data_IF_107536350510
#
_entry.id   IF_107536350510
#
_cell.length_a   1.000
_cell.length_b   1.000
_cell.length_c   1.000
_cell.angle_alpha   90.00
_cell.angle_beta   90.00
_cell.angle_gamma   90.00
#
_symmetry.space_group_name_H-M   'P 1'
#
loop_
_entity.id
_entity.type
_entity.pdbx_description
1 polymer ?
#
# COMPACT_ATOMS: atom_id res chain seq x y z
N UNK A 1 -47.19 29.48 17.50
CA UNK A 1 -47.35 27.78 17.68
C UNK A 1 -47.46 27.03 17.04
N UNK A 2 -45.98 26.92 16.59
CA UNK A 2 -45.24 25.46 16.74
C UNK A 2 -45.67 24.25 16.16
N UNK A 3 -44.99 24.06 15.23
CA UNK A 3 -44.58 22.44 13.92
C UNK A 3 -44.91 22.33 12.92
N UNK A 4 -43.96 21.83 12.14
CA UNK A 4 -42.73 21.35 12.35
C UNK A 4 -42.11 20.70 10.53
N UNK A 5 -40.94 20.72 9.94
CA UNK A 5 -40.50 20.20 9.00
C UNK A 5 -40.48 18.84 9.19
N UNK A 6 -40.36 17.91 8.09
CA UNK A 6 -39.76 16.52 8.17
C UNK A 6 -38.49 16.83 6.86
N UNK A 7 -37.64 15.84 6.85
CA UNK A 7 -36.93 14.69 7.05
C UNK A 7 -35.17 15.17 6.87
N UNK A 8 -34.41 15.59 7.49
CA UNK A 8 -33.08 15.77 7.21
C UNK A 8 -32.18 14.26 7.64
N UNK A 9 -32.55 13.10 6.91
CA UNK A 9 -31.52 11.92 6.59
C UNK A 9 -29.93 12.49 6.76
N UNK A 10 -29.42 12.19 8.03
CA UNK A 10 -27.76 12.34 7.87
C UNK A 10 -27.02 11.84 9.14
N UNK A 11 -26.49 10.80 9.03
CA UNK A 11 -25.16 10.40 9.97
C UNK A 11 -24.82 9.15 10.03
N UNK A 12 -24.90 8.54 9.03
CA UNK A 12 -23.86 7.08 9.38
C UNK A 12 -22.33 7.29 9.34
N UNK A 13 -22.32 7.40 11.11
CA UNK A 13 -21.32 7.17 11.60
C UNK A 13 -20.74 5.67 11.67
N UNK A 14 -20.25 5.08 10.51
CA UNK A 14 -19.50 3.97 10.86
C UNK A 14 -18.13 4.43 10.53
N UNK A 15 -16.72 3.84 11.85
CA UNK A 15 -15.74 4.42 11.26
C UNK A 15 -15.45 3.48 9.94
N UNK A 16 -14.66 4.19 8.61
CA UNK A 16 -14.39 3.70 7.52
C UNK A 16 -12.94 2.37 8.44
N UNK A 17 -13.31 0.85 8.00
CA UNK A 17 -12.60 0.52 8.65
C UNK A 17 -11.06 0.62 8.20
N UNK A 18 -10.15 0.14 8.77
CA UNK A 18 -8.50 1.20 8.69
C UNK A 18 -8.12 0.55 7.48
N UNK A 19 -8.50 1.34 6.63
CA UNK A 19 -8.14 0.69 5.18
C UNK A 19 -6.55 0.76 4.91
N UNK A 20 -5.90 -0.30 4.84
CA UNK A 20 -4.23 -0.84 5.30
C UNK A 20 -3.63 0.66 4.76
N UNK A 21 -2.86 1.20 4.92
CA UNK A 21 -2.08 2.43 4.10
C UNK A 21 -1.26 2.01 3.06
N UNK A 22 -1.33 2.32 1.98
CA UNK A 22 -0.26 2.29 1.01
C UNK A 22 1.07 2.52 1.82
N UNK A 23 1.85 1.30 1.41
CA UNK A 23 3.40 1.40 1.46
C UNK A 23 3.86 1.14 0.85
N UNK A 24 5.56 1.38 0.28
CA UNK A 24 6.23 1.34 -0.24
C UNK A 24 7.08 1.92 -1.58
N UNK A 25 7.50 1.32 -2.62
CA UNK A 25 7.67 2.10 -3.71
C UNK A 25 6.88 3.18 -4.27
N UNK A 26 7.32 4.53 -5.30
CA UNK A 26 6.59 5.68 -5.70
C UNK A 26 6.42 4.96 -7.07
N UNK A 27 5.17 4.55 -7.54
CA UNK A 27 5.00 4.01 -9.36
C UNK A 27 5.00 5.36 -10.00
N UNK A 28 5.67 5.02 -11.05
CA UNK A 28 5.65 6.41 -12.26
C UNK A 28 3.84 7.08 -12.34
N UNK A 29 2.88 5.88 -12.11
CA UNK A 29 1.97 6.33 -12.53
C UNK A 29 1.14 7.00 -10.86
N UNK A 30 1.72 6.56 -10.03
CA UNK A 30 1.48 7.14 -8.46
C UNK A 30 1.87 8.77 -8.35
N UNK A 31 3.16 9.07 -8.94
CA UNK A 31 4.19 10.04 -9.12
C UNK A 31 2.97 11.26 -10.17
N UNK A 32 2.72 10.90 -11.28
CA UNK A 32 2.23 11.11 -12.46
C UNK A 32 0.31 11.92 -11.42
N UNK A 33 0.16 10.72 -11.38
CA UNK A 33 -1.07 11.36 -10.49
C UNK A 33 -1.24 12.30 -9.47
N UNK A 34 -0.42 11.94 -8.54
CA UNK A 34 0.32 13.39 -7.55
C UNK A 34 0.76 14.55 -7.74
N UNK A 35 1.27 14.65 -9.09
CA UNK A 35 1.76 15.76 -9.67
C UNK A 35 0.83 16.81 -10.52
N UNK A 36 -0.47 15.87 -10.96
CA UNK A 36 -1.51 16.23 -10.97
C UNK A 36 -2.41 17.34 -9.94
N UNK A 37 -2.53 16.26 -9.08
CA UNK A 37 -3.46 16.55 -7.89
C UNK A 37 -2.91 17.74 -6.95
N UNK A 38 -1.08 18.06 -6.98
CA UNK A 38 -0.39 18.85 -6.61
C UNK A 38 -1.10 20.23 -7.69
N UNK A 39 -0.67 20.65 -9.01
CA UNK A 39 -1.30 21.32 -10.22
C UNK A 39 -2.49 22.00 -9.48
N UNK A 40 -3.42 20.65 -9.55
CA UNK A 40 -4.73 21.21 -9.12
C UNK A 40 -5.29 21.80 -7.83
N UNK A 41 -4.47 21.44 -6.95
CA UNK A 41 -4.46 22.32 -5.57
C UNK A 41 -3.51 23.25 -5.91
N UNK A 42 -2.79 23.88 -6.03
CA UNK A 42 -1.68 25.10 -6.06
C UNK A 42 -2.71 26.06 -7.01
N UNK A 43 -3.48 25.27 -8.40
CA UNK A 43 -4.33 26.25 -8.65
C UNK A 43 -5.30 26.83 -8.44
N UNK A 44 -5.82 26.19 -7.13
CA UNK A 44 -7.14 26.72 -6.35
C UNK A 44 -8.51 25.80 -6.98
N UNK A 45 -8.33 25.04 -7.80
CA UNK A 45 -9.64 24.72 -8.69
C UNK A 45 -10.13 23.55 -8.36
N UNK A 46 -10.15 23.20 -6.95
CA UNK A 46 -10.53 21.74 -6.76
C UNK A 46 -11.98 22.56 -5.91
N UNK A 47 -13.29 21.67 -6.37
CA UNK A 47 -14.56 22.58 -5.57
C UNK A 47 -14.52 21.28 -4.50
N UNK A 48 -14.38 20.51 -4.12
CA UNK A 48 -14.46 19.53 -3.59
C UNK A 48 -13.67 19.78 -1.89
N UNK A 49 -12.66 20.44 -2.05
CA UNK A 49 -11.97 20.73 -0.71
C UNK A 49 -12.15 22.07 0.05
N UNK A 50 -11.98 22.44 1.31
CA UNK A 50 -12.57 23.39 1.75
C UNK A 50 -11.22 24.27 1.81
N UNK A 51 -10.99 25.45 2.37
CA UNK A 51 -10.10 26.43 2.30
C UNK A 51 -9.55 26.15 3.83
N UNK A 52 -7.89 26.15 4.06
CA UNK A 52 -7.19 26.05 4.63
C UNK A 52 -7.37 24.58 5.25
N UNK A 53 -7.96 23.61 4.00
CA UNK A 53 -7.26 22.17 4.40
C UNK A 53 -5.26 21.80 4.05
N UNK A 54 -4.68 21.38 4.16
CA UNK A 54 -3.31 21.25 4.05
C UNK A 54 -3.15 20.18 2.79
N UNK A 55 -2.56 20.70 2.30
CA UNK A 55 -1.88 19.86 0.84
C UNK A 55 -1.30 18.35 1.58
N UNK A 56 -0.85 17.98 2.78
CA UNK A 56 -0.57 17.29 3.36
C UNK A 56 -0.96 16.60 3.46
N UNK A 57 -2.66 16.47 4.43
CA UNK A 57 -3.52 15.84 4.65
C UNK A 57 -4.36 15.32 3.51
N UNK A 58 -4.43 16.57 2.73
CA UNK A 58 -5.57 16.06 1.31
C UNK A 58 -4.86 14.81 0.38
N UNK A 59 -3.77 14.90 0.19
CA UNK A 59 -2.88 14.24 -0.36
C UNK A 59 -3.13 12.38 0.07
N UNK A 60 -2.80 12.43 1.06
CA UNK A 60 -2.40 11.63 2.21
C UNK A 60 -3.86 10.73 1.88
N UNK A 61 -5.10 11.69 1.77
CA UNK A 61 -6.07 11.04 1.70
C UNK A 61 -6.82 10.22 0.50
N UNK A 62 -6.07 10.98 -0.88
CA UNK A 62 -6.44 10.65 -1.63
C UNK A 62 -5.96 9.25 -2.22
N UNK A 63 -4.35 9.49 -1.92
CA UNK A 63 -3.47 8.27 -2.18
C UNK A 63 -3.55 6.98 -1.14
N UNK A 64 -4.47 7.29 -0.24
CA UNK A 64 -4.32 6.58 1.14
C UNK A 64 -3.31 6.16 1.54
N UNK A 65 -2.78 6.77 1.57
CA UNK A 65 -1.51 6.72 2.46
C UNK A 65 -1.08 7.29 3.62
N UNK A 66 0.13 7.63 4.78
CA UNK A 66 0.04 8.06 5.70
C UNK A 66 0.57 9.59 5.21
N UNK A 67 0.38 10.50 6.09
CA UNK A 67 0.99 11.74 5.94
C UNK A 67 2.37 11.93 6.10
N UNK A 68 3.30 11.36 6.67
CA UNK A 68 4.62 10.81 6.55
C UNK A 68 5.32 10.61 5.67
N UNK A 69 4.39 9.65 4.52
CA UNK A 69 5.29 9.27 3.40
C UNK A 69 4.94 10.49 2.36
N UNK A 70 4.05 11.21 2.57
CA UNK A 70 3.85 12.55 1.63
C UNK A 70 5.03 13.34 2.30
N UNK A 71 5.30 13.99 3.39
CA UNK A 71 6.39 14.63 4.06
C UNK A 71 8.17 14.16 3.68
N UNK A 72 8.02 13.03 3.27
CA UNK A 72 9.10 12.20 2.95
C UNK A 72 9.78 11.90 1.71
N UNK A 73 8.94 12.73 0.77
CA UNK A 73 8.56 12.23 -0.39
C UNK A 73 9.45 13.78 -0.65
N UNK A 74 8.25 14.76 -0.31
CA UNK A 74 8.23 16.27 -0.37
C UNK A 74 9.22 16.93 0.20
N UNK A 75 10.18 16.92 -0.35
CA UNK A 75 11.38 18.05 1.01
C UNK A 75 12.35 18.81 0.44
N UNK A 76 12.74 19.61 0.90
CA UNK A 76 13.55 20.89 0.67
C UNK A 76 12.40 22.27 -0.40
N UNK A 77 12.81 21.98 -1.39
CA UNK A 77 11.73 23.71 -2.38
C UNK A 77 10.93 22.84 -2.53
N UNK A 78 10.95 21.44 -2.68
CA UNK A 78 9.64 20.92 -3.14
C UNK A 78 8.64 20.47 -1.86
N UNK A 79 8.77 21.02 -0.86
CA UNK A 79 8.41 20.57 0.77
C UNK A 79 6.64 21.49 0.78
N UNK A 80 5.83 20.35 0.91
CA UNK A 80 4.44 20.42 1.14
C UNK A 80 3.73 20.73 2.45
N UNK A 81 4.57 20.45 3.24
CA UNK A 81 3.87 20.55 4.96
C UNK A 81 3.12 22.04 5.56
N UNK A 82 3.36 22.87 4.78
CA UNK A 82 3.07 23.95 5.03
C UNK A 82 2.13 24.71 4.11
N UNK A 83 1.63 24.23 2.98
CA UNK A 83 0.53 24.86 2.02
C UNK A 83 -0.88 24.08 2.10
N UNK A 84 -1.45 25.25 2.12
CA UNK A 84 -3.06 25.64 2.59
C UNK A 84 -3.70 25.36 0.98
N UNK A 85 -4.84 24.97 0.93
CA UNK A 85 -5.69 24.96 -0.45
C UNK A 85 -6.01 26.59 0.03
N UNK A 86 -6.56 27.45 -0.80
CA UNK A 86 -7.19 28.39 -1.10
C UNK A 86 -7.51 28.44 -2.57
N UNK A 87 -8.82 28.19 -2.97
CA UNK A 87 -9.82 28.26 -3.62
C UNK A 87 -9.69 30.04 -4.56
N UNK A 88 -9.46 29.44 -6.01
CA UNK A 88 -9.14 30.60 -6.75
C UNK A 88 -10.42 30.67 -7.86
N UNK A 89 -11.76 31.50 -7.25
CA UNK A 89 -12.58 31.99 -7.71
C UNK A 89 -12.75 32.38 -9.39
N UNK A 90 -11.83 33.16 -9.22
CA UNK A 90 -11.76 33.89 -10.81
C UNK A 90 -11.13 33.38 -11.93
N UNK A 91 -10.17 31.88 -11.32
CA UNK A 91 -9.90 30.93 -12.40
C UNK A 91 -11.32 29.68 -12.42
N UNK A 92 -11.84 29.33 -11.86
CA UNK A 92 -13.27 28.51 -11.57
C UNK A 92 -14.28 29.35 -12.61
N UNK A 93 -14.28 30.40 -12.94
CA UNK A 93 -15.29 31.04 -14.01
C UNK A 93 -14.68 31.08 -14.63
N UNK A 94 -13.04 31.40 -14.91
CA UNK A 94 -12.69 31.73 -16.15
C UNK A 94 -12.66 29.95 -17.19
N UNK A 95 -12.40 29.41 -16.29
CA UNK A 95 -12.72 27.51 -17.28
C UNK A 95 -13.81 27.31 -17.90
N UNK A 96 -14.21 27.38 -19.06
CA UNK A 96 -15.49 26.59 -19.81
C UNK A 96 -15.44 25.68 -19.29
N UNK A 97 -16.82 25.01 -19.57
CA UNK A 97 -16.98 23.44 -19.51
C UNK A 97 -16.29 22.27 -20.29
N UNK A 98 -15.89 22.36 -21.27
CA UNK A 98 -15.12 21.87 -21.73
C UNK A 98 -13.47 21.43 -21.58
N UNK A 99 -12.77 23.20 -20.71
CA UNK A 99 -11.63 22.80 -20.20
C UNK A 99 -12.19 22.00 -18.14
N UNK A 100 -13.21 22.35 -17.98
CA UNK A 100 -13.68 21.41 -16.83
C UNK A 100 -13.58 19.85 -17.14
N UNK A 101 -14.02 19.69 -18.20
CA UNK A 101 -14.39 18.01 -19.10
C UNK A 101 -13.16 17.59 -19.07
N UNK A 102 -12.80 18.29 -19.36
CA UNK A 102 -11.24 17.47 -20.09
C UNK A 102 -10.39 17.24 -18.57
N UNK A 103 -10.16 18.67 -18.04
CA UNK A 103 -9.43 18.28 -16.51
C UNK A 103 -9.84 17.16 -16.29
N UNK A 104 -11.33 16.72 -16.05
CA UNK A 104 -11.85 15.42 -15.09
C UNK A 104 -11.48 14.27 -15.54
N UNK A 105 -11.31 14.61 -16.96
CA UNK A 105 -11.50 12.69 -17.68
C UNK A 105 -9.61 12.62 -17.82
N UNK A 106 -8.69 13.77 -17.70
CA UNK A 106 -7.35 13.30 -17.71
C UNK A 106 -6.78 12.92 -16.02
N UNK A 107 -7.80 13.91 -14.73
CA UNK A 107 -7.37 13.25 -13.64
C UNK A 107 -8.44 11.76 -12.88
N UNK A 108 -9.36 11.77 -13.80
CA UNK A 108 -9.62 10.36 -14.08
C UNK A 108 -8.81 9.26 -14.30
N UNK A 109 -8.43 8.88 -15.78
CA UNK A 109 -7.17 8.39 -16.75
C UNK A 109 -6.02 8.32 -15.73
N UNK A 110 -5.45 9.52 -14.98
CA UNK A 110 -4.59 8.88 -13.80
C UNK A 110 -4.47 8.55 -12.38
N UNK A 111 -6.12 8.58 -12.31
CA UNK A 111 -6.76 7.78 -10.80
C UNK A 111 -6.90 6.56 -11.43
N UNK A 112 -7.25 5.74 -12.75
CA UNK A 112 -7.70 4.80 -13.49
C UNK A 112 -6.02 4.21 -13.26
N UNK A 113 -4.95 4.42 -13.36
CA UNK A 113 -3.86 4.05 -13.84
C UNK A 113 -3.10 3.95 -12.67
N UNK A 114 -3.38 4.96 -11.94
CA UNK A 114 -2.59 4.70 -10.17
C UNK A 114 -3.07 3.94 -9.57
N UNK A 115 -4.76 3.66 -9.90
CA UNK A 115 -5.36 2.39 -8.83
C UNK A 115 -4.95 1.03 -9.61
N UNK A 116 -5.09 0.78 -10.90
CA UNK A 116 -4.23 -0.45 -11.32
C UNK A 116 -3.04 -0.62 -11.15
N UNK A 117 -1.84 0.33 -11.29
CA UNK A 117 -0.79 0.01 -10.35
C UNK A 117 -0.29 -0.35 -9.00
N UNK A 118 -1.28 0.26 -8.27
CA UNK A 118 -1.62 -0.18 -7.05
C UNK A 118 -1.63 -1.93 -6.76
N UNK A 119 -2.99 -2.14 -7.65
CA UNK A 119 -3.46 -3.50 -7.88
C UNK A 119 -2.13 -4.72 -8.28
N UNK A 120 -1.86 -4.32 -9.27
CA UNK A 120 -0.35 -4.97 -9.63
C UNK A 120 0.41 -5.07 -8.80
N UNK A 121 1.17 -4.23 -7.67
CA UNK A 121 1.85 -4.09 -7.12
C UNK A 121 1.60 -4.93 -5.83
N UNK A 122 0.14 -5.05 -5.36
CA UNK A 122 -0.53 -5.72 -4.35
C UNK A 122 -0.28 -7.25 -4.71
N UNK A 123 -0.51 -7.43 -5.76
CA UNK A 123 -0.93 -9.31 -6.51
C UNK A 123 0.79 -9.80 -6.45
N UNK A 124 1.34 -8.71 -6.97
CA UNK A 124 2.97 -8.96 -6.97
C UNK A 124 3.57 -8.79 -5.75
N UNK A 125 3.04 -8.49 -4.48
CA UNK A 125 3.59 -8.70 -2.97
C UNK A 125 2.73 -10.11 -2.44
N UNK A 126 1.76 -10.47 -3.02
CA UNK A 126 0.96 -11.53 -2.38
C UNK A 126 1.43 -13.02 -3.09
N UNK A 127 2.19 -12.48 -4.14
CA UNK A 127 3.17 -13.84 -5.10
C UNK A 127 4.30 -13.69 -4.24
N UNK A 128 4.79 -12.85 -3.80
CA UNK A 128 6.27 -12.93 -3.13
C UNK A 128 6.56 -13.35 -1.84
N UNK A 129 5.52 -13.04 -0.96
CA UNK A 129 4.55 -13.56 0.61
C UNK A 129 4.83 -15.17 -0.19
N UNK A 130 3.85 -15.45 -0.69
CA UNK A 130 3.17 -17.17 -1.14
C UNK A 130 5.11 -18.16 -1.60
N UNK A 131 5.41 -17.15 -2.75
CA UNK A 131 6.94 -17.65 -2.84
C UNK A 131 7.49 -17.63 -1.74
N UNK A 132 8.21 -16.99 -0.68
CA UNK A 132 8.80 -16.82 0.30
C UNK A 132 8.00 -17.74 1.32
N UNK A 133 7.08 -17.93 1.64
CA UNK A 133 6.56 -19.16 2.97
C UNK A 133 6.70 -20.56 1.84
N UNK A 134 6.55 -21.15 0.41
CA UNK A 134 6.88 -21.93 -0.24
C UNK A 134 8.24 -22.85 0.15
N UNK A 135 8.89 -21.50 -0.05
CA UNK A 135 10.53 -21.43 0.03
C UNK A 135 10.72 -22.23 1.63
N UNK A 136 10.62 -21.52 2.44
CA UNK A 136 11.06 -21.70 3.87
C UNK A 136 10.07 -23.12 4.24
N UNK A 137 8.65 -23.64 3.61
CA UNK A 137 8.27 -24.92 4.12
C UNK A 137 9.56 -26.45 3.27
N UNK A 138 9.96 -25.99 2.00
CA UNK A 138 10.46 -27.02 1.20
C UNK A 138 12.17 -26.88 2.07
N UNK A 139 12.33 -25.43 2.39
CA UNK A 139 13.46 -26.06 3.24
C UNK A 139 13.28 -26.56 4.40
N UNK A 140 12.18 -26.49 5.37
CA UNK A 140 12.19 -26.88 6.52
C UNK A 140 11.91 -28.49 6.30
N UNK A 141 11.56 -29.14 5.37
CA UNK A 141 11.33 -30.55 5.09
C UNK A 141 12.33 -30.62 4.80
N UNK A 142 13.09 -30.29 3.84
CA UNK A 142 14.79 -30.94 3.61
C UNK A 142 15.45 -30.87 4.48
N UNK A 143 15.55 -29.78 5.99
CA UNK A 143 16.44 -30.07 7.13
C UNK A 143 15.96 -31.00 8.32
N UNK A 144 14.42 -31.69 7.99
CA UNK A 144 14.22 -32.29 8.69
C UNK A 144 14.10 -34.03 8.16
N UNK A 145 14.45 -34.36 6.81
CA UNK A 145 14.76 -35.18 6.03
C UNK A 145 16.75 -35.50 6.21
N UNK A 146 17.25 -34.47 6.34
CA UNK A 146 18.68 -34.42 6.64
C UNK A 146 19.07 -34.99 7.84
N UNK A 147 17.98 -34.43 8.98
CA UNK A 147 17.92 -34.51 10.14
C UNK A 147 17.61 -36.21 10.52
N UNK A 148 16.88 -36.60 9.86
CA UNK A 148 15.88 -38.41 10.05
C UNK A 148 17.00 -38.97 9.59
N UNK A 149 17.81 -38.63 8.84
CA UNK A 149 18.50 -39.62 7.87
C UNK A 149 20.01 -39.69 8.55
N UNK A 150 20.21 -38.55 8.97
CA UNK A 150 21.50 -38.47 9.93
C UNK A 150 21.51 -39.44 11.65
N UNK A 151 20.21 -39.61 11.65
CA UNK A 151 19.86 -39.97 13.14
C UNK A 151 20.01 -41.60 12.68
N UNK A 152 19.27 -41.78 11.82
CA UNK A 152 19.12 -43.23 10.99
C UNK A 152 20.80 -43.96 10.67
N UNK A 153 21.69 -43.17 9.95
CA UNK A 153 23.06 -43.54 9.67
C UNK A 153 24.07 -43.75 11.15
N UNK A 154 23.46 -42.81 12.20
CA UNK A 154 24.26 -42.70 13.13
C UNK A 154 23.79 -44.15 14.35
N UNK A 155 22.33 -44.68 14.52
CA UNK A 155 21.75 -46.19 14.83
C UNK A 155 22.31 -46.80 14.05
N UNK A 156 22.94 -46.78 12.35
CA UNK A 156 23.40 -48.26 12.26
C UNK A 156 24.76 -48.46 12.47
N UNK A 157 25.57 -47.56 12.57
CA UNK A 157 27.19 -47.37 12.62
C UNK A 157 27.06 -48.20 14.21
N UNK A 158 26.49 -47.53 15.27
CA UNK A 158 26.13 -47.71 16.44
C UNK A 158 25.71 -49.80 16.53
N UNK A 159 24.77 -50.28 16.41
CA UNK A 159 24.62 -51.52 15.69
C UNK A 159 25.81 -52.34 15.50
N UNK A 160 26.49 -51.59 14.18
CA UNK A 160 27.66 -52.83 13.56
C UNK A 160 28.37 -52.68 14.46
N UNK A 161 29.35 -51.72 15.25
CA UNK A 161 29.82 -51.70 16.40
C UNK A 161 29.60 -53.00 17.58
N UNK A 162 28.42 -52.90 17.89
CA UNK A 162 27.84 -53.65 18.72
C UNK A 162 28.14 -55.20 18.12
N UNK A 163 27.73 -55.32 17.55
CA UNK A 163 28.13 -56.79 16.37
C UNK A 163 29.48 -56.85 16.16
N UNK A 164 30.66 -56.42 15.94
CA UNK A 164 31.43 -55.96 15.86
C UNK A 164 32.41 -57.24 17.17
N UNK A 165 31.68 -56.46 18.44
CA UNK A 165 32.47 -57.06 19.50
C UNK A 165 32.21 -58.54 20.26
N UNK A 166 30.99 -59.01 19.39
CA UNK A 166 30.90 -60.23 19.67
C UNK A 166 30.69 -61.73 19.07
N UNK A 167 31.89 -61.73 18.62
CA UNK A 167 32.50 -62.86 18.16
C UNK A 167 33.53 -63.67 18.97
N UNK A 168 33.09 -64.72 19.85
CA UNK A 168 34.01 -65.42 21.11
C UNK A 168 35.47 -65.97 19.49
N UNK A 169 36.55 -65.78 20.44
CA UNK A 169 37.52 -66.49 19.59
C UNK A 169 37.90 -68.08 19.84
N UNK A 170 37.85 -68.56 18.51
CA UNK A 170 37.92 -69.97 18.42
C UNK A 170 38.95 -70.96 19.87
N UNK A 171 38.70 -71.97 20.09
CA UNK A 171 39.87 -72.98 21.31
C UNK A 171 41.02 -73.21 20.58
#
# INVERSE_FOLDING_TARGET
MTTSPPPHAAATDTPPAKDKARWGKWTPEEEAYTSRLIADFTAGVLTDIENGTTMRSWLSAQLRCCPMRISKKFVGEQSIGKRMFERNEGRLLDMSDAQVAKRQSELKELRDAFNESWVREEREREEHKANGTRKRKRNRSKTAAKATSSINTSLLRHASNIAAKKLPSPP
#
